data_IF_980150256379
#
_entry.id   IF_980150256379
#
_cell.length_a   1.000
_cell.length_b   1.000
_cell.length_c   1.000
_cell.angle_alpha   90.00
_cell.angle_beta   90.00
_cell.angle_gamma   90.00
#
_symmetry.space_group_name_H-M   'P 1'
#
loop_
_entity.id
_entity.type
_entity.pdbx_description
1 polymer ?
#
# COMPACT_ATOMS: atom_id res chain seq x y z
N UNK A 1 1.26 -26.04 23.86
CA UNK A 1 0.07 -25.23 22.79
C UNK A 1 1.42 -24.61 22.09
N UNK A 2 1.37 -24.84 20.74
CA UNK A 2 1.86 -23.70 19.33
C UNK A 2 1.54 -22.76 19.52
N UNK A 3 2.52 -21.50 19.74
CA UNK A 3 1.81 -20.63 19.65
C UNK A 3 2.73 -19.55 19.18
N UNK A 4 2.79 -18.63 18.51
CA UNK A 4 3.28 -17.45 17.83
C UNK A 4 2.86 -16.03 18.41
N UNK A 5 3.21 -14.22 17.77
CA UNK A 5 2.71 -13.39 18.27
C UNK A 5 3.15 -12.81 17.21
N UNK A 6 2.14 -11.96 16.72
CA UNK A 6 2.28 -11.32 15.50
C UNK A 6 2.13 -9.96 16.25
N UNK A 7 3.29 -8.97 15.72
CA UNK A 7 3.62 -7.56 15.87
C UNK A 7 3.19 -6.34 14.79
N UNK A 8 1.91 -6.07 14.59
CA UNK A 8 1.14 -4.91 14.08
C UNK A 8 2.00 -3.74 14.67
N UNK A 9 1.93 -3.05 13.55
CA UNK A 9 2.19 -1.27 13.28
C UNK A 9 1.47 -0.45 12.72
N UNK A 10 0.43 0.35 12.87
CA UNK A 10 -0.42 0.81 12.66
C UNK A 10 0.16 2.06 11.12
N UNK A 11 1.19 2.50 11.83
CA UNK A 11 1.94 3.80 11.17
C UNK A 11 2.82 3.56 9.93
N UNK A 12 3.75 2.01 9.88
CA UNK A 12 4.28 1.46 9.03
C UNK A 12 3.41 0.01 8.33
N UNK A 13 2.71 -0.14 8.40
CA UNK A 13 1.47 -0.85 8.25
C UNK A 13 2.19 -2.31 7.71
N UNK A 14 2.90 -2.84 8.95
CA UNK A 14 4.21 -3.80 8.95
C UNK A 14 3.33 -4.84 9.87
N UNK A 15 3.87 -6.19 9.51
CA UNK A 15 3.16 -7.30 10.51
C UNK A 15 4.65 -7.80 10.80
N UNK A 16 5.43 -7.85 12.18
CA UNK A 16 6.53 -8.34 12.53
C UNK A 16 5.88 -10.15 13.21
N UNK A 17 6.72 -11.09 13.85
CA UNK A 17 6.41 -12.36 13.52
C UNK A 17 7.07 -12.74 14.42
N UNK A 18 6.78 -12.58 15.99
CA UNK A 18 7.59 -13.10 17.08
C UNK A 18 7.22 -14.39 17.79
N UNK A 19 8.06 -15.15 18.39
CA UNK A 19 8.07 -16.97 18.90
C UNK A 19 7.25 -16.38 20.20
N UNK A 20 6.63 -17.41 20.80
CA UNK A 20 5.79 -17.03 21.95
C UNK A 20 6.84 -16.91 23.15
N UNK A 21 5.66 -16.28 24.39
CA UNK A 21 6.67 -15.59 25.16
C UNK A 21 6.20 -15.80 27.06
N UNK A 22 6.22 -16.71 27.55
CA UNK A 22 5.73 -16.39 28.81
C UNK A 22 6.90 -15.78 30.17
N UNK A 23 6.38 -14.78 30.57
CA UNK A 23 7.22 -13.54 31.61
C UNK A 23 6.79 -12.65 31.61
N UNK A 24 7.19 -11.36 31.99
CA UNK A 24 7.29 -10.31 32.12
C UNK A 24 7.24 -9.67 30.57
N UNK A 25 6.55 -8.92 30.03
CA UNK A 25 6.88 -8.45 29.14
C UNK A 25 7.59 -7.23 28.74
N UNK A 26 8.38 -6.73 29.84
CA UNK A 26 9.43 -5.79 29.98
C UNK A 26 10.53 -6.49 29.72
N UNK A 27 10.56 -7.76 30.30
CA UNK A 27 12.31 -8.70 29.74
C UNK A 27 11.89 -9.72 28.46
N UNK A 28 10.84 -9.14 27.78
CA UNK A 28 10.89 -10.22 26.26
C UNK A 28 11.61 -8.46 25.62
N UNK A 29 13.00 -9.17 25.38
CA UNK A 29 14.11 -8.55 24.57
C UNK A 29 13.78 -8.92 23.02
N UNK A 30 13.37 -9.97 22.69
CA UNK A 30 13.24 -9.91 21.33
C UNK A 30 11.86 -8.76 20.71
N UNK A 31 10.43 -8.70 21.60
CA UNK A 31 9.28 -8.24 21.56
C UNK A 31 10.20 -6.41 21.49
N UNK A 32 10.65 -6.00 22.18
CA UNK A 32 11.37 -4.81 22.78
C UNK A 32 12.50 -4.34 21.18
N UNK A 33 12.93 -5.46 20.98
CA UNK A 33 13.98 -5.13 19.78
C UNK A 33 13.12 -4.78 18.35
N UNK A 34 11.94 -5.78 18.09
CA UNK A 34 11.31 -5.46 17.18
C UNK A 34 10.49 -3.86 17.04
N UNK A 35 9.76 -3.41 18.35
CA UNK A 35 9.32 -2.44 18.63
C UNK A 35 9.93 -1.09 18.59
N UNK A 36 11.79 -1.66 18.63
CA UNK A 36 12.39 -0.64 18.26
C UNK A 36 12.77 0.12 17.27
N UNK A 37 12.24 -0.66 16.05
CA UNK A 37 12.74 -0.28 14.56
C UNK A 37 11.38 0.28 14.67
N UNK A 38 10.42 0.46 14.76
CA UNK A 38 9.01 1.04 14.99
C UNK A 38 9.50 2.94 15.43
N UNK A 39 9.54 3.44 15.04
CA UNK A 39 10.01 5.14 15.46
C UNK A 39 9.93 6.22 14.00
N UNK A 40 9.19 7.15 14.73
CA UNK A 40 9.41 8.12 13.77
C UNK A 40 10.87 9.32 13.74
N UNK A 41 11.38 9.70 12.70
CA UNK A 41 12.50 10.38 12.91
C UNK A 41 13.16 11.13 14.30
N UNK A 42 11.85 11.59 14.68
CA UNK A 42 12.05 12.25 16.22
C UNK A 42 12.24 11.78 17.82
N UNK A 43 12.17 10.22 17.62
CA UNK A 43 12.79 9.30 18.08
C UNK A 43 10.90 8.71 19.25
N UNK A 44 10.08 9.33 18.53
CA UNK A 44 8.20 8.48 19.28
C UNK A 44 8.29 7.42 18.40
N UNK A 45 7.65 6.34 19.55
CA UNK A 45 7.69 5.03 18.97
C UNK A 45 6.00 5.48 18.47
N UNK A 46 6.03 4.59 17.53
CA UNK A 46 4.48 4.38 16.61
C UNK A 46 3.89 3.50 17.07
N UNK A 47 2.49 3.81 16.58
CA UNK A 47 1.27 3.01 17.08
C UNK A 47 1.27 1.47 17.00
N UNK A 48 1.04 0.63 17.78
CA UNK A 48 1.18 -0.94 17.37
C UNK A 48 0.35 -2.13 18.39
N UNK A 49 0.04 -3.15 17.83
CA UNK A 49 -0.99 -3.99 18.66
C UNK A 49 0.37 -5.50 18.72
N UNK A 50 0.18 -5.86 19.78
CA UNK A 50 0.86 -7.05 19.45
C UNK A 50 -0.47 -8.47 20.05
N UNK A 51 -0.66 -9.32 18.62
CA UNK A 51 -1.13 -10.29 18.88
C UNK A 51 -0.73 -11.49 18.99
N UNK A 52 -1.86 -12.39 19.92
CA UNK A 52 -1.17 -13.60 19.87
C UNK A 52 -2.49 -14.64 18.99
N UNK A 53 -1.27 -15.77 18.57
CA UNK A 53 -1.85 -16.55 17.22
C UNK A 53 -1.75 -18.35 17.76
N UNK A 54 -2.82 -18.45 18.34
CA UNK A 54 -3.31 -20.10 18.83
C UNK A 54 -2.89 -20.99 17.53
N UNK A 55 -2.39 -22.26 17.97
CA UNK A 55 -2.41 -23.38 16.73
C UNK A 55 -1.81 -23.18 15.82
N UNK A 56 -0.83 -22.08 16.18
CA UNK A 56 0.82 -21.96 14.61
C UNK A 56 1.57 -21.83 15.26
N UNK A 57 2.86 -22.85 14.93
CA UNK A 57 3.86 -22.60 15.27
C UNK A 57 5.00 -21.78 13.86
N UNK A 58 6.02 -21.38 14.44
CA UNK A 58 7.44 -20.71 13.37
C UNK A 58 7.66 -21.90 12.07
N UNK A 59 7.29 -23.04 12.06
CA UNK A 59 7.45 -23.95 11.62
C UNK A 59 6.50 -23.62 10.13
N UNK A 60 4.96 -23.75 10.59
CA UNK A 60 3.81 -23.93 10.53
C UNK A 60 3.50 -22.30 9.80
N UNK A 61 3.73 -21.26 10.03
CA UNK A 61 3.99 -20.20 9.93
C UNK A 61 5.01 -19.74 8.25
N UNK A 62 6.04 -20.01 8.33
CA UNK A 62 7.23 -20.39 7.39
C UNK A 62 6.68 -21.11 6.40
N UNK A 63 6.11 -22.43 6.20
CA UNK A 63 5.81 -23.25 5.56
C UNK A 63 4.63 -23.27 4.37
N UNK A 64 3.32 -22.74 5.18
CA UNK A 64 1.67 -22.38 4.83
C UNK A 64 2.02 -21.27 4.56
N UNK A 65 2.35 -20.16 3.04
CA UNK A 65 1.55 -19.39 2.76
C UNK A 65 0.11 -18.76 2.79
N UNK A 66 -0.62 -19.60 2.78
CA UNK A 66 -2.41 -19.54 2.61
C UNK A 66 -2.73 -19.02 4.25
N UNK A 67 -2.30 -20.11 5.37
CA UNK A 67 -2.07 -19.95 6.26
C UNK A 67 -2.29 -18.75 6.96
N UNK A 68 -0.86 -18.52 6.59
CA UNK A 68 0.01 -16.50 6.91
C UNK A 68 -1.00 -16.29 6.37
N UNK A 69 -1.53 -15.97 5.08
CA UNK A 69 -2.45 -14.91 4.64
C UNK A 69 -3.44 -15.06 4.81
N UNK A 70 -4.18 -16.30 5.64
CA UNK A 70 -5.75 -15.70 6.35
C UNK A 70 -5.73 -15.50 7.51
N UNK A 71 -4.41 -15.88 8.15
CA UNK A 71 -4.38 -14.86 9.17
C UNK A 71 -4.43 -13.56 9.26
N UNK A 72 -3.09 -13.33 8.62
CA UNK A 72 -3.07 -11.72 8.34
C UNK A 72 -4.25 -11.06 7.89
N UNK A 73 -4.82 -11.87 7.48
CA UNK A 73 -6.50 -11.24 6.49
C UNK A 73 -7.04 -10.92 7.75
N UNK A 74 -7.34 -12.04 9.09
CA UNK A 74 -8.16 -11.93 10.17
C UNK A 74 -7.72 -11.27 10.52
N UNK A 75 -6.23 -10.77 11.35
CA UNK A 75 -6.01 -9.80 12.07
C UNK A 75 -5.95 -8.46 11.91
N UNK A 76 -5.70 -7.83 10.47
CA UNK A 76 -6.16 -6.80 10.06
C UNK A 76 -7.54 -6.79 10.02
N UNK A 77 -8.81 -7.00 9.72
CA UNK A 77 -10.01 -6.85 9.68
C UNK A 77 -10.19 -6.77 11.39
N UNK A 78 -9.99 -7.16 12.58
CA UNK A 78 -9.73 -7.14 13.95
C UNK A 78 -9.21 -5.73 14.34
N UNK A 79 -8.31 -4.92 13.18
CA UNK A 79 -7.42 -3.67 13.92
C UNK A 79 -8.89 -2.47 13.29
N UNK A 80 -9.84 -3.05 12.74
CA UNK A 80 -10.88 -2.01 11.88
C UNK A 80 -10.13 -1.59 10.87
N UNK A 81 -9.19 -2.42 10.33
CA UNK A 81 -8.63 -2.05 8.50
C UNK A 81 -9.59 -1.65 7.77
N UNK A 82 -10.56 -0.77 7.83
CA UNK A 82 -10.57 0.03 6.44
C UNK A 82 -10.03 0.39 5.55
N UNK A 83 -8.65 -0.17 5.39
CA UNK A 83 -8.05 -0.20 4.57
C UNK A 83 -8.88 -0.71 2.98
N UNK A 84 -8.89 -0.55 2.10
CA UNK A 84 -9.09 -1.18 0.84
C UNK A 84 -8.65 -2.78 0.45
N UNK A 85 -9.75 -3.92 -0.09
CA UNK A 85 -8.61 -5.03 -0.34
C UNK A 85 -7.86 -5.43 -0.85
N UNK A 86 -6.85 -6.63 -0.17
CA UNK A 86 -5.86 -6.68 -0.90
C UNK A 86 -5.26 -6.97 -2.51
N UNK A 87 -6.23 -6.48 -3.11
CA UNK A 87 -6.52 -6.23 -4.44
C UNK A 87 -6.29 -4.75 -4.97
N UNK A 88 -6.34 -4.04 -3.96
CA UNK A 88 -6.26 -2.50 -4.14
C UNK A 88 -4.71 -2.10 -3.89
N UNK A 89 -3.96 -2.59 -2.99
CA UNK A 89 -2.86 -2.43 -3.23
C UNK A 89 -1.82 -2.98 -4.30
N UNK A 90 -2.28 -4.67 -4.87
CA UNK A 90 -1.82 -5.53 -5.70
C UNK A 90 -1.96 -4.22 -7.27
N UNK A 91 -3.42 -3.25 -7.36
CA UNK A 91 -3.58 -2.89 -8.36
C UNK A 91 -2.89 -1.53 -8.31
N UNK A 92 -2.72 -0.79 -6.73
CA UNK A 92 -1.80 0.12 -7.37
C UNK A 92 -0.26 -0.56 -7.40
N UNK A 93 0.37 -1.39 -7.38
CA UNK A 93 1.83 -1.98 -7.51
C UNK A 93 1.85 -2.15 -8.54
N UNK A 94 1.10 -2.09 -9.37
CA UNK A 94 0.72 -2.58 -11.15
C UNK A 94 0.94 -1.42 -11.65
N UNK A 95 0.17 -0.21 -11.24
CA UNK A 95 0.21 0.85 -11.50
C UNK A 95 1.24 1.29 -12.02
N UNK A 96 2.29 1.71 -10.02
CA UNK A 96 3.36 1.45 -10.24
C UNK A 96 4.46 1.21 -11.41
N UNK A 97 4.22 -0.49 -11.43
CA UNK A 97 5.29 -0.65 -12.32
C UNK A 97 4.77 -0.18 -13.71
N UNK A 98 3.74 -0.20 -14.08
CA UNK A 98 3.24 0.32 -15.33
C UNK A 98 3.79 1.71 -15.60
N UNK A 99 3.65 2.75 -14.34
CA UNK A 99 4.76 3.84 -14.83
C UNK A 99 5.89 4.09 -14.69
N UNK A 100 6.76 2.64 -13.90
CA UNK A 100 8.13 2.50 -14.13
C UNK A 100 8.08 2.35 -15.42
N UNK A 101 8.00 1.06 -15.95
CA UNK A 101 8.06 0.96 -17.28
C UNK A 101 8.14 2.21 -18.23
N UNK A 102 7.06 2.65 -18.49
CA UNK A 102 6.79 4.01 -19.26
C UNK A 102 7.94 4.84 -18.91
N UNK A 103 8.36 5.32 -17.73
CA UNK A 103 9.37 5.72 -17.47
C UNK A 103 10.76 5.75 -18.18
N UNK A 104 11.56 3.98 -17.66
CA UNK A 104 12.99 3.75 -17.97
C UNK A 104 12.49 3.41 -19.44
N UNK A 105 11.65 3.59 -20.50
CA UNK A 105 11.15 3.14 -21.90
C UNK A 105 11.47 4.62 -22.65
N UNK A 106 11.50 5.77 -21.74
CA UNK A 106 11.70 7.47 -22.22
C UNK A 106 13.39 7.48 -22.19
N UNK A 107 14.07 6.96 -21.54
CA UNK A 107 15.24 7.42 -21.29
C UNK A 107 15.49 7.87 -19.74
N UNK A 108 14.29 7.69 -18.56
CA UNK A 108 14.61 8.10 -17.37
C UNK A 108 14.44 9.73 -17.75
N UNK A 109 13.49 10.19 -18.41
CA UNK A 109 13.71 11.75 -18.41
C UNK A 109 13.52 12.34 -16.87
N UNK A 110 14.17 13.72 -17.04
CA UNK A 110 13.76 14.45 -16.01
C UNK A 110 12.35 15.49 -15.66
N UNK A 111 12.09 15.54 -16.80
CA UNK A 111 10.28 16.05 -17.41
C UNK A 111 9.48 15.19 -18.31
N UNK A 112 8.57 15.47 -18.19
CA UNK A 112 7.99 14.56 -18.93
C UNK A 112 6.87 15.76 -20.17
N UNK A 113 6.93 15.48 -21.65
CA UNK A 113 5.80 16.16 -22.30
C UNK A 113 4.31 15.91 -22.46
N UNK A 114 4.32 14.54 -22.17
CA UNK A 114 3.06 13.66 -21.99
C UNK A 114 2.60 13.51 -20.99
N UNK A 115 3.07 14.10 -19.67
CA UNK A 115 2.06 13.68 -18.69
C UNK A 115 1.07 14.64 -18.40
N UNK A 116 0.15 13.81 -17.74
CA UNK A 116 -1.50 13.71 -17.70
C UNK A 116 -2.13 14.02 -19.35
N UNK A 117 -1.28 13.66 -20.50
CA UNK A 117 -1.69 13.24 -21.65
C UNK A 117 -3.09 11.90 -22.04
N UNK A 118 -4.29 12.06 -22.69
CA UNK A 118 -5.13 11.13 -22.65
C UNK A 118 -4.78 9.97 -23.28
N UNK A 119 -3.56 9.22 -23.85
CA UNK A 119 -3.05 8.29 -23.77
C UNK A 119 -2.78 7.29 -22.43
N UNK A 120 -2.54 8.64 -21.16
CA UNK A 120 -1.95 7.69 -20.37
C UNK A 120 -3.28 8.09 -19.25
N UNK A 121 -4.72 8.25 -19.54
CA UNK A 121 -5.70 8.40 -18.38
C UNK A 121 -6.05 7.03 -18.59
N UNK A 122 -6.42 6.51 -17.25
CA UNK A 122 -7.07 5.47 -16.64
C UNK A 122 -8.38 5.06 -16.73
N UNK A 123 -8.94 5.03 -17.88
CA UNK A 123 -10.06 4.63 -17.97
C UNK A 123 -10.77 2.70 -17.82
N UNK A 124 -11.69 2.50 -16.69
CA UNK A 124 -11.62 1.02 -16.67
C UNK A 124 -12.52 0.64 -17.80
N UNK A 125 -12.53 -0.69 -18.34
CA UNK A 125 -12.88 -1.38 -19.76
C UNK A 125 -14.24 -1.74 -19.60
N UNK A 126 -15.31 -0.86 -18.82
CA UNK A 126 -16.76 -1.46 -18.35
C UNK A 126 -17.68 -0.69 -19.50
N UNK A 127 -17.21 -0.72 -20.65
CA UNK A 127 -17.92 -0.12 -21.70
C UNK A 127 -19.45 -1.08 -22.43
N UNK A 128 -18.77 -2.29 -22.38
CA UNK A 128 -19.47 -3.44 -22.41
C UNK A 128 -20.72 -3.56 -21.78
N UNK A 129 -20.32 -3.21 -20.45
CA UNK A 129 -21.47 -3.94 -19.08
C UNK A 129 -22.23 -2.49 -19.33
N UNK A 130 -21.53 -1.11 -18.98
CA UNK A 130 -22.25 -0.09 -18.97
C UNK A 130 -23.56 -0.02 -20.05
N UNK A 131 -23.46 -0.66 -21.30
CA UNK A 131 -24.10 -0.59 -22.51
C UNK A 131 -25.57 -2.09 -22.14
N UNK A 132 -24.70 -2.95 -21.51
CA UNK A 132 -26.12 -4.01 -21.14
C UNK A 132 -26.64 -3.84 -20.13
N UNK A 133 -26.26 -2.92 -19.08
CA UNK A 133 -27.58 -2.55 -18.11
C UNK A 133 -27.87 -1.19 -17.98
N UNK A 134 -27.48 -0.38 -19.28
CA UNK A 134 -28.00 0.68 -20.08
C UNK A 134 -28.07 1.96 -19.09
N UNK A 135 -26.77 1.82 -18.66
CA UNK A 135 -25.58 3.02 -18.15
C UNK A 135 -25.24 3.88 -19.05
N UNK A 136 -25.10 5.44 -18.56
CA UNK A 136 -24.19 6.53 -19.52
C UNK A 136 -23.06 5.62 -19.91
N UNK A 137 -22.17 6.62 -20.43
CA UNK A 137 -21.14 6.20 -21.00
C UNK A 137 -20.20 6.63 -19.53
N UNK A 138 -19.18 5.77 -19.35
CA UNK A 138 -18.05 6.25 -18.31
C UNK A 138 -17.43 7.86 -18.47
N UNK A 139 -18.10 9.18 -17.67
CA UNK A 139 -17.91 10.00 -17.54
C UNK A 139 -16.16 10.48 -17.76
N UNK A 140 -15.78 11.08 -18.60
CA UNK A 140 -14.39 11.54 -18.99
C UNK A 140 -14.01 12.74 -18.20
N UNK A 141 -15.30 13.65 -18.16
CA UNK A 141 -15.21 15.20 -17.87
C UNK A 141 -15.07 15.35 -16.27
N UNK A 142 -15.58 14.74 -15.57
CA UNK A 142 -15.37 14.55 -14.02
C UNK A 142 -14.15 14.54 -13.31
N UNK A 143 -13.43 15.30 -12.87
CA UNK A 143 -12.41 16.04 -12.20
C UNK A 143 -11.78 15.11 -11.29
N UNK A 144 -12.47 14.68 -10.13
CA UNK A 144 -12.62 13.92 -9.07
C UNK A 144 -12.26 12.68 -9.54
N UNK A 145 -12.84 11.51 -11.00
CA UNK A 145 -12.67 10.48 -11.46
C UNK A 145 -11.52 10.44 -12.46
N UNK A 146 -10.76 11.53 -12.80
CA UNK A 146 -9.46 11.32 -13.52
C UNK A 146 -8.51 10.91 -12.79
N UNK A 147 -8.10 9.67 -13.56
CA UNK A 147 -6.84 8.91 -13.37
C UNK A 147 -5.60 8.72 -14.13
N UNK A 148 -4.63 9.55 -14.17
CA UNK A 148 -3.71 9.15 -15.16
C UNK A 148 -2.36 8.07 -14.43
N UNK A 149 -1.58 7.33 -15.44
CA UNK A 149 -0.29 6.39 -15.33
C UNK A 149 0.49 7.08 -14.60
N UNK A 150 0.20 8.71 -15.35
CA UNK A 150 1.61 9.79 -14.02
C UNK A 150 1.30 10.24 -12.57
N UNK A 151 0.30 9.75 -12.25
CA UNK A 151 -0.20 9.90 -11.38
C UNK A 151 0.65 9.25 -10.60
N UNK A 152 1.44 7.88 -10.34
CA UNK A 152 2.42 6.75 -9.88
C UNK A 152 3.79 7.03 -10.59
N UNK A 153 4.15 7.91 -11.42
CA UNK A 153 5.58 8.11 -12.05
C UNK A 153 6.61 8.69 -10.95
N UNK A 154 7.55 8.10 -10.97
CA UNK A 154 8.40 8.67 -10.00
C UNK A 154 9.01 10.21 -10.09
N UNK A 155 8.88 11.15 -11.54
CA UNK A 155 9.09 12.11 -11.99
C UNK A 155 7.67 13.23 -11.36
N UNK A 156 6.50 12.97 -10.81
CA UNK A 156 5.05 13.33 -10.96
C UNK A 156 5.52 14.54 -10.01
N UNK A 157 6.02 14.99 -8.69
CA UNK A 157 6.26 15.99 -8.23
C UNK A 157 6.74 17.35 -8.94
N UNK A 158 7.96 16.87 -9.86
CA UNK A 158 8.70 17.71 -10.84
C UNK A 158 7.80 18.47 -11.45
N UNK A 159 7.28 17.31 -12.58
CA UNK A 159 5.96 18.10 -13.26
C UNK A 159 4.53 18.42 -13.25
N UNK A 160 4.42 18.26 -11.58
CA UNK A 160 3.40 19.23 -10.44
C UNK A 160 3.55 20.58 -10.29
N UNK A 161 4.91 20.68 -10.02
CA UNK A 161 5.36 21.84 -9.63
C UNK A 161 5.71 22.73 -10.56
N UNK A 162 6.14 22.43 -12.16
CA UNK A 162 6.27 22.85 -13.21
C UNK A 162 5.14 23.18 -13.97
N UNK A 163 3.77 22.58 -13.51
CA UNK A 163 2.44 22.80 -13.78
C UNK A 163 2.48 24.45 -12.83
N UNK A 164 2.36 23.82 -11.62
CA UNK A 164 1.68 24.88 -10.43
C UNK A 164 2.54 26.27 -10.71
N UNK A 165 4.03 25.91 -10.82
CA UNK A 165 4.54 27.35 -11.34
C UNK A 165 4.19 28.31 -12.33
N UNK A 166 3.94 27.54 -13.65
CA UNK A 166 3.09 27.97 -14.61
C UNK A 166 2.07 28.60 -14.22
N UNK A 167 1.26 28.29 -13.63
CA UNK A 167 -0.17 29.05 -13.03
C UNK A 167 0.21 29.63 -11.63
N UNK A 168 1.26 30.24 -11.71
CA UNK A 168 2.16 31.63 -10.65
C UNK A 168 1.50 31.26 -9.01
N UNK A 169 1.60 29.75 -8.78
CA UNK A 169 1.23 28.90 -7.71
C UNK A 169 2.23 29.15 -6.72
N UNK A 170 3.79 29.38 -6.66
CA UNK A 170 5.14 28.88 -6.31
C UNK A 170 5.72 30.06 -7.32
N UNK A 171 6.46 30.83 -6.31
CA UNK A 171 7.19 31.93 -6.62
C UNK A 171 8.63 30.89 -6.31
#
# INVERSE_FOLDING_TARGET
>A
MTQIRLLLCKDCRTTEVLPHYEGDPRQDTVLEYAAAKHRYPNGERHFGRLYPVEGVDEDRWHSSAEVRDEILKRVWQQEGATGMEPWVYQAVDTLKSDAMQCWRGRGRPETCSDFHSDKKRLTPPTAGDRKAEGLPKWDKSNPAGQRYLCDYCPIRSVNEQRVRAKLGLYE
#
